data_IF_710295489146
#
_entry.id   IF_710295489146
#
_cell.length_a   1.000
_cell.length_b   1.000
_cell.length_c   1.000
_cell.angle_alpha   90.00
_cell.angle_beta   90.00
_cell.angle_gamma   90.00
#
_symmetry.space_group_name_H-M   'P 1'
#
loop_
_entity.id
_entity.type
_entity.pdbx_description
1 polymer ?
#
# COMPACT_ATOMS: atom_id res chain seq x y z
N UNK A 1 -22.45 10.90 22.69
CA UNK A 1 -22.64 10.25 21.45
C UNK A 1 -22.49 10.86 20.21
N UNK A 2 -21.58 11.93 19.74
CA UNK A 2 -21.61 12.50 18.44
C UNK A 2 -21.95 11.52 17.88
N UNK A 3 -22.88 11.56 16.88
CA UNK A 3 -23.07 11.20 15.74
C UNK A 3 -22.70 12.20 14.45
N UNK A 4 -21.30 12.09 14.59
CA UNK A 4 -20.65 12.21 13.32
C UNK A 4 -21.36 11.60 11.71
N UNK A 5 -22.51 11.92 11.42
CA UNK A 5 -23.26 11.81 10.17
C UNK A 5 -21.67 12.63 9.18
N UNK A 6 -20.97 11.69 8.60
CA UNK A 6 -19.76 12.30 7.88
C UNK A 6 -20.83 12.29 6.67
N UNK A 7 -20.45 13.02 5.01
CA UNK A 7 -21.37 13.23 4.09
C UNK A 7 -20.57 12.14 3.46
N UNK A 8 -18.70 11.74 3.51
CA UNK A 8 -18.56 10.42 2.81
C UNK A 8 -17.38 10.33 4.00
N UNK A 9 -16.83 8.92 4.02
CA UNK A 9 -15.76 7.85 4.81
C UNK A 9 -15.38 6.82 3.91
N UNK A 10 -13.96 6.88 4.66
CA UNK A 10 -13.69 5.04 4.66
C UNK A 10 -13.92 4.86 5.71
N UNK A 11 -14.15 3.21 5.45
CA UNK A 11 -14.65 2.57 6.60
C UNK A 11 -13.15 1.39 6.41
N UNK A 12 -11.98 1.36 7.06
CA UNK A 12 -10.96 0.25 7.84
C UNK A 12 -11.51 -0.81 8.35
N UNK A 13 -11.33 -2.00 8.02
CA UNK A 13 -11.58 -3.10 8.96
C UNK A 13 -10.40 -3.42 9.24
N UNK A 14 -10.45 -3.33 11.01
CA UNK A 14 -8.67 -3.82 11.55
C UNK A 14 -9.27 -5.62 11.67
N UNK A 15 -10.16 -6.23 11.23
CA UNK A 15 -10.41 -7.51 11.18
C UNK A 15 -9.98 -8.06 10.02
N UNK A 16 -10.20 -7.61 8.74
CA UNK A 16 -10.33 -7.77 7.48
C UNK A 16 -8.47 -7.96 7.34
N UNK A 17 -8.09 -6.81 8.07
CA UNK A 17 -6.52 -6.78 7.86
C UNK A 17 -6.01 -8.07 8.97
N UNK A 18 -6.66 -7.77 10.30
CA UNK A 18 -5.98 -8.90 10.88
C UNK A 18 -6.22 -10.34 10.29
N UNK A 19 -7.21 -10.87 9.28
CA UNK A 19 -7.21 -12.08 8.30
C UNK A 19 -6.25 -11.89 7.43
N UNK A 20 -6.13 -11.10 6.73
CA UNK A 20 -5.38 -10.98 5.54
C UNK A 20 -3.48 -11.21 6.00
N UNK A 21 -3.00 -10.59 7.20
CA UNK A 21 -1.85 -11.04 8.34
C UNK A 21 -1.56 -12.17 8.67
N UNK A 22 -2.74 -12.55 9.19
CA UNK A 22 -2.65 -14.57 9.52
C UNK A 22 -2.73 -15.25 8.68
N UNK A 23 -3.13 -15.05 6.97
CA UNK A 23 -3.12 -15.96 5.89
C UNK A 23 -1.70 -15.90 4.99
N UNK A 24 -1.44 -14.83 5.32
CA UNK A 24 0.20 -14.59 4.71
C UNK A 24 0.97 -15.45 6.02
N UNK A 25 0.80 -15.32 7.28
CA UNK A 25 1.37 -15.89 7.94
C UNK A 25 1.50 -17.32 8.35
N UNK A 26 0.63 -17.85 7.56
CA UNK A 26 0.33 -19.27 7.50
C UNK A 26 0.91 -19.66 6.10
N UNK A 27 0.91 -18.67 5.29
CA UNK A 27 1.91 -19.36 3.70
C UNK A 27 3.18 -19.07 4.10
N UNK A 28 4.20 -18.77 4.77
CA UNK A 28 5.56 -18.12 4.65
C UNK A 28 5.72 -18.92 6.17
N UNK A 29 5.03 -19.16 6.94
CA UNK A 29 5.70 -20.15 8.24
C UNK A 29 5.93 -19.06 9.42
N UNK A 30 5.84 -19.01 10.68
CA UNK A 30 6.32 -18.30 11.96
C UNK A 30 7.79 -18.23 12.15
N UNK A 31 8.59 -18.56 11.57
CA UNK A 31 10.06 -18.26 11.53
C UNK A 31 9.64 -17.10 10.87
N UNK A 32 9.64 -16.20 9.78
CA UNK A 32 9.61 -15.48 9.25
C UNK A 32 8.89 -14.53 9.28
N UNK A 33 10.30 -13.16 9.19
CA UNK A 33 9.25 -12.42 9.91
C UNK A 33 8.04 -11.80 8.66
N UNK A 34 7.26 -11.09 9.23
CA UNK A 34 6.26 -9.72 7.83
C UNK A 34 6.87 -8.65 8.46
N UNK A 35 7.13 -8.14 7.36
CA UNK A 35 7.19 -6.55 7.33
C UNK A 35 6.01 -6.12 6.98
N UNK A 36 5.16 -5.36 7.38
CA UNK A 36 3.44 -4.21 6.78
C UNK A 36 4.63 -3.23 6.05
N UNK A 37 4.09 -3.00 4.89
CA UNK A 37 4.62 -1.51 4.39
C UNK A 37 3.57 -0.63 4.20
N UNK A 38 3.35 0.71 5.01
CA UNK A 38 2.81 1.16 5.32
C UNK A 38 3.16 2.87 4.99
N UNK A 39 3.72 2.88 3.69
CA UNK A 39 4.11 4.13 3.05
C UNK A 39 3.42 4.29 2.63
N UNK A 40 2.64 5.87 2.22
CA UNK A 40 1.42 7.02 1.28
C UNK A 40 0.40 6.17 2.29
N UNK A 41 0.14 7.06 3.53
CA UNK A 41 -0.49 6.87 4.50
C UNK A 41 -0.93 5.35 4.80
N UNK A 42 -0.61 4.57 4.48
CA UNK A 42 -1.08 3.05 4.80
C UNK A 42 -1.84 2.54 3.54
N UNK A 43 -1.24 2.94 2.38
CA UNK A 43 -1.86 2.74 1.32
C UNK A 43 -3.51 3.25 0.94
N UNK A 44 -3.45 4.46 1.87
CA UNK A 44 -4.91 5.16 1.90
C UNK A 44 -5.78 4.96 3.04
N UNK A 45 -5.13 4.02 4.08
CA UNK A 45 -6.05 3.44 4.95
C UNK A 45 -5.68 4.23 6.49
N UNK A 46 -4.96 5.06 6.52
CA UNK A 46 -4.45 5.44 7.87
C UNK A 46 -3.08 4.93 8.30
N UNK A 47 -1.82 5.39 8.34
CA UNK A 47 -0.49 4.50 8.29
C UNK A 47 -0.68 3.96 10.18
N UNK A 48 -1.44 4.85 10.85
CA UNK A 48 -0.89 5.17 12.26
C UNK A 48 -1.47 4.16 13.10
N UNK A 49 -2.63 3.88 12.62
CA UNK A 49 -3.64 2.81 13.08
C UNK A 49 -3.45 1.38 12.63
N UNK A 50 -2.96 1.25 10.90
CA UNK A 50 -2.91 0.13 10.65
C UNK A 50 -1.27 -0.73 10.83
N UNK A 51 -0.45 0.62 11.39
CA UNK A 51 1.08 0.13 12.29
C UNK A 51 0.44 -0.05 13.16
N UNK A 52 -0.59 0.36 14.42
CA UNK A 52 -0.10 -0.03 16.09
C UNK A 52 -1.24 -1.50 15.62
N UNK A 53 -1.88 -1.71 14.94
CA UNK A 53 -2.49 -2.99 14.73
C UNK A 53 -1.67 -4.16 14.33
N UNK A 54 -0.66 -3.74 12.95
CA UNK A 54 0.28 -4.62 12.83
C UNK A 54 0.94 -5.40 13.76
N UNK A 55 1.42 -4.32 14.95
CA UNK A 55 2.73 -3.88 15.69
C UNK A 55 1.93 -5.15 17.02
N UNK A 56 0.50 -5.23 16.98
CA UNK A 56 -0.24 -6.28 17.87
C UNK A 56 -0.13 -7.38 17.33
N UNK A 57 -0.20 -7.25 16.01
CA UNK A 57 -0.34 -8.80 15.52
C UNK A 57 1.15 -9.59 15.54
N UNK A 58 1.85 -8.95 15.65
CA UNK A 58 3.41 -9.52 15.96
C UNK A 58 3.78 -8.96 14.67
N UNK A 59 4.04 -8.05 13.87
CA UNK A 59 4.81 -7.77 12.77
C UNK A 59 6.01 -7.46 13.42
N UNK A 60 7.12 -8.38 12.22
CA UNK A 60 8.54 -7.69 12.80
C UNK A 60 9.21 -6.63 12.66
N UNK A 61 8.44 -6.00 11.34
CA UNK A 61 9.26 -4.65 10.79
C UNK A 61 7.71 -3.93 10.10
N UNK A 62 8.43 -2.67 9.67
CA UNK A 62 7.01 -1.94 9.32
C UNK A 62 8.30 -1.27 7.89
N UNK A 63 7.82 -1.01 6.82
CA UNK A 63 8.29 0.27 5.59
C UNK A 63 7.86 1.48 5.34
N UNK A 64 8.40 2.48 4.99
CA UNK A 64 7.70 3.70 4.93
C UNK A 64 8.54 3.88 3.37
N UNK A 65 8.30 5.37 3.08
CA UNK A 65 9.22 5.81 1.56
C UNK A 65 9.38 7.06 1.68
N UNK A 66 9.43 7.84 2.79
CA UNK A 66 9.97 8.76 3.29
C UNK A 66 10.02 8.84 4.53
N UNK A 67 10.74 9.65 5.01
CA UNK A 67 11.33 10.05 6.44
C UNK A 67 10.03 10.67 7.38
N UNK A 68 9.61 11.52 6.85
CA UNK A 68 7.88 12.49 7.33
C UNK A 68 7.11 11.48 7.87
N UNK A 69 6.64 10.10 7.13
CA UNK A 69 5.91 9.01 7.27
C UNK A 69 6.82 8.15 8.65
N UNK A 70 7.97 8.30 8.74
CA UNK A 70 8.57 7.31 9.81
C UNK A 70 8.24 8.33 10.84
N UNK A 71 8.77 9.41 11.18
CA UNK A 71 8.21 10.84 12.23
C UNK A 71 7.06 10.29 12.77
N UNK A 72 5.89 10.68 11.47
CA UNK A 72 4.53 10.49 12.17
C UNK A 72 4.04 8.95 12.80
N UNK A 73 4.48 7.91 12.38
CA UNK A 73 4.31 6.98 13.24
C UNK A 73 5.16 6.74 14.42
N UNK A 74 6.73 7.53 14.31
CA UNK A 74 7.26 7.30 15.99
C UNK A 74 6.63 8.28 17.51
N UNK A 75 6.18 9.13 16.44
CA UNK A 75 5.04 10.17 17.08
C UNK A 75 4.08 9.75 17.58
N UNK A 76 3.39 8.74 17.19
CA UNK A 76 2.18 7.95 17.43
C UNK A 76 2.32 6.84 18.61
N UNK A 77 4.03 6.76 19.00
CA UNK A 77 4.34 5.29 19.33
C UNK A 77 4.52 4.11 19.28
N UNK A 78 5.01 4.13 17.69
CA UNK A 78 5.49 2.67 17.04
C UNK A 78 6.45 2.44 17.10
N UNK A 79 6.40 1.35 17.70
CA UNK A 79 7.96 0.77 18.40
C UNK A 79 8.92 -0.15 17.41
N UNK A 80 8.15 -0.58 16.27
CA UNK A 80 8.61 -1.33 15.59
C UNK A 80 9.90 -1.28 14.58
N UNK A 81 11.10 -1.67 14.34
CA UNK A 81 11.96 -0.80 13.41
C UNK A 81 11.31 -0.93 12.25
N UNK A 82 11.38 0.35 11.30
CA UNK A 82 10.98 0.70 10.13
C UNK A 82 12.16 1.11 8.91
N UNK A 83 11.54 0.15 8.20
CA UNK A 83 12.79 0.09 6.85
C UNK A 83 11.91 1.40 5.90
N UNK A 84 12.83 2.52 5.32
CA UNK A 84 12.83 3.10 4.53
C UNK A 84 13.40 2.36 3.15
N UNK A 85 12.45 2.43 2.13
CA UNK A 85 12.37 1.95 1.39
C UNK A 85 12.84 3.09 -0.13
N UNK A 86 12.82 4.09 -0.30
CA UNK A 86 13.48 5.09 -0.70
C UNK A 86 14.46 5.70 -0.48
N UNK A 87 14.77 6.60 -1.51
CA UNK A 87 15.97 7.37 -1.61
C UNK A 87 15.52 8.40 0.00
N UNK A 88 16.83 8.43 0.63
CA UNK A 88 16.85 9.70 1.51
C UNK A 88 18.10 10.51 1.33
N UNK A 89 18.07 11.81 1.00
CA UNK A 89 19.16 12.95 1.27
C UNK A 89 20.14 12.53 2.35
N UNK A 90 21.59 12.22 2.38
CA UNK A 90 22.37 12.29 3.24
C UNK A 90 22.33 13.04 4.04
N UNK A 91 21.91 14.56 3.93
CA UNK A 91 21.82 15.61 5.10
C UNK A 91 20.79 15.35 5.91
N UNK A 92 19.91 14.29 5.86
CA UNK A 92 18.56 13.89 6.88
C UNK A 92 19.34 12.89 8.06
N UNK A 93 20.60 12.32 7.93
CA UNK A 93 21.21 11.29 8.79
C UNK A 93 21.10 11.63 10.33
N UNK A 94 20.84 13.04 10.81
CA UNK A 94 20.90 13.11 12.30
C UNK A 94 19.05 12.53 12.69
N UNK A 95 18.06 13.10 11.96
CA UNK A 95 17.01 12.74 11.64
C UNK A 95 16.66 11.27 11.75
N UNK A 96 17.19 10.23 10.91
CA UNK A 96 17.85 8.82 10.29
C UNK A 96 17.48 8.14 11.91
N UNK A 97 18.98 8.88 12.58
CA UNK A 97 19.11 8.30 14.25
C UNK A 97 18.55 8.83 14.97
N UNK A 98 18.01 9.77 15.10
CA UNK A 98 16.98 10.44 16.15
C UNK A 98 15.68 9.39 15.62
N UNK A 99 15.20 9.43 14.66
CA UNK A 99 14.15 8.27 14.57
C UNK A 99 13.82 6.83 14.22
N UNK A 100 15.56 6.31 14.93
CA UNK A 100 15.94 5.15 15.04
C UNK A 100 15.31 4.16 13.87
N UNK A 101 15.79 5.32 12.63
CA UNK A 101 15.32 4.38 11.37
C UNK A 101 16.43 3.57 10.74
N UNK A 102 16.07 1.95 10.08
CA UNK A 102 16.48 1.33 9.05
C UNK A 102 16.36 1.91 7.70
N UNK A 103 17.73 2.43 7.20
CA UNK A 103 18.30 3.12 5.47
C UNK A 103 18.09 2.07 4.62
N UNK A 104 17.66 1.97 3.37
CA UNK A 104 18.41 1.41 2.33
C UNK A 104 19.18 1.78 2.04
N UNK A 105 20.64 1.29 1.75
CA UNK A 105 21.55 1.89 0.79
C UNK A 105 21.55 1.25 -1.10
N UNK A 106 21.73 2.12 -1.93
CA UNK A 106 21.63 1.38 -2.95
C UNK A 106 23.31 1.73 -3.88
N UNK A 107 23.96 2.80 -3.49
CA UNK A 107 25.22 2.71 -4.14
C UNK A 107 26.37 2.71 -3.01
N UNK A 108 27.69 2.81 -3.20
CA UNK A 108 28.72 2.99 -2.61
C UNK A 108 29.15 4.17 -2.09
N UNK A 109 28.69 5.79 -2.81
CA UNK A 109 28.73 6.76 -2.34
C UNK A 109 27.74 7.38 -1.76
N UNK A 110 26.64 6.74 -1.60
CA UNK A 110 25.71 7.56 -0.28
C UNK A 110 25.75 6.58 0.72
N UNK A 111 26.45 5.53 0.72
CA UNK A 111 26.53 4.68 1.43
C UNK A 111 27.73 5.22 2.76
N UNK A 112 28.89 5.93 1.68
CA UNK A 112 29.76 6.03 2.35
C UNK A 112 29.13 8.06 2.96
N UNK A 113 28.58 8.54 2.03
CA UNK A 113 28.13 9.77 2.80
C UNK A 113 27.26 9.58 4.04
N UNK A 114 26.26 8.85 4.06
CA UNK A 114 25.66 8.37 5.77
C UNK A 114 26.99 8.12 6.41
N UNK A 115 27.83 7.12 6.40
CA UNK A 115 28.78 6.77 7.34
C UNK A 115 29.30 8.18 7.80
N UNK A 116 30.06 8.33 6.60
CA UNK A 116 30.94 10.06 7.46
C UNK A 116 30.48 10.95 8.15
N UNK A 117 28.68 11.22 8.13
CA UNK A 117 27.80 11.73 8.60
C UNK A 117 27.37 11.30 10.24
N UNK A 118 27.21 10.14 9.97
CA UNK A 118 27.19 9.14 11.28
C UNK A 118 27.83 9.30 12.61
N UNK A 119 29.41 8.97 11.72
CA UNK A 119 30.86 9.26 12.56
C UNK A 119 30.86 10.74 13.01
N UNK A 120 30.70 11.36 12.39
CA UNK A 120 30.23 12.73 12.32
C UNK A 120 29.57 13.09 13.99
N UNK A 121 28.35 12.36 13.94
CA UNK A 121 27.32 12.85 14.93
C UNK A 121 27.93 12.25 16.19
N UNK A 122 28.52 11.30 16.28
CA UNK A 122 28.50 10.16 17.37
C UNK A 122 27.67 8.70 17.11
N UNK A 123 27.33 8.39 16.12
CA UNK A 123 26.28 7.39 15.84
C UNK A 123 26.64 6.33 14.57
N UNK A 124 26.00 5.13 14.61
CA UNK A 124 25.77 4.58 14.01
C UNK A 124 24.39 4.05 13.10
N UNK A 125 24.09 4.32 11.62
CA UNK A 125 23.21 3.71 11.07
C UNK A 125 22.85 2.93 10.87
N UNK A 126 21.76 2.12 11.12
CA UNK A 126 21.16 0.48 10.72
C UNK A 126 20.77 0.94 9.57
N UNK A 127 21.35 -0.04 8.22
CA UNK A 127 21.14 -0.01 6.92
C UNK A 127 20.87 -1.67 6.32
N UNK A 128 20.09 -1.92 5.72
CA UNK A 128 20.16 -2.74 4.94
C UNK A 128 20.62 -2.81 2.92
N UNK A 129 21.57 -3.27 2.66
CA UNK A 129 21.90 -3.38 1.06
C UNK A 129 20.69 -3.17 0.06
N UNK A 130 20.37 -2.60 -1.02
CA UNK A 130 19.72 -2.86 -1.84
C UNK A 130 20.12 -3.38 -2.79
N UNK A 131 19.80 -4.48 -3.38
CA UNK A 131 20.53 -5.16 -4.77
C UNK A 131 19.50 -4.92 -5.81
N UNK A 132 19.78 -4.23 -6.93
CA UNK A 132 19.18 -4.58 -7.95
C UNK A 132 19.57 -5.91 -9.36
N UNK A 133 18.45 -6.29 -9.19
CA UNK A 133 18.57 -7.61 -9.61
C UNK A 133 17.69 -7.92 -10.87
N UNK A 134 17.24 -6.87 -11.75
CA UNK A 134 16.66 -6.36 -12.91
C UNK A 134 15.21 -5.63 -13.01
N UNK A 135 14.64 -4.92 -11.07
CA UNK A 135 14.20 -3.97 -10.96
C UNK A 135 14.28 -3.02 -11.90
N UNK A 136 15.14 -2.39 -12.26
CA UNK A 136 16.06 -0.92 -13.30
C UNK A 136 15.48 0.20 -12.37
N UNK A 137 15.77 0.41 -10.88
CA UNK A 137 15.18 1.55 -10.43
C UNK A 137 15.64 1.94 -9.13
N UNK A 138 16.42 1.35 -8.13
CA UNK A 138 17.31 1.64 -7.16
C UNK A 138 18.26 -0.01 -7.09
N UNK A 139 19.21 0.43 -6.45
CA UNK A 139 20.31 -1.11 -5.87
C UNK A 139 21.77 -0.99 -6.61
N UNK A 140 22.24 -2.09 -5.98
CA UNK A 140 23.57 -2.16 -6.40
C UNK A 140 23.13 -3.34 -7.90
N UNK A 141 23.58 -2.86 -8.84
CA UNK A 141 23.59 -4.30 -9.96
C UNK A 141 23.25 -5.25 -9.83
N UNK A 142 22.91 -6.41 -10.10
CA UNK A 142 23.18 -7.86 -10.28
C UNK A 142 23.63 -8.26 -11.38
N UNK A 143 23.18 -7.76 -12.36
CA UNK A 143 23.51 -8.21 -13.50
C UNK A 143 25.05 -8.18 -14.50
N UNK A 144 24.82 -9.11 -15.32
CA UNK A 144 26.51 -10.02 -15.23
C UNK A 144 27.68 -9.23 -16.30
N UNK A 145 27.30 -8.01 -16.47
CA UNK A 145 28.21 -6.57 -16.58
C UNK A 145 28.40 -5.56 -15.54
N UNK A 146 27.36 -5.44 -14.67
CA UNK A 146 28.02 -4.39 -13.37
C UNK A 146 28.06 -5.59 -11.90
N UNK A 147 28.17 -6.86 -12.15
CA UNK A 147 28.18 -7.72 -10.84
C UNK A 147 29.22 -7.58 -10.23
N UNK A 148 30.21 -7.89 -10.56
CA UNK A 148 32.02 -7.87 -10.13
C UNK A 148 32.53 -6.38 -9.43
N UNK A 149 31.73 -5.27 -9.76
CA UNK A 149 31.52 -4.04 -9.87
C UNK A 149 30.73 -3.49 -8.52
N UNK A 150 29.68 -4.25 -8.42
CA UNK A 150 28.82 -3.88 -7.28
C UNK A 150 29.29 -4.82 -6.37
N UNK A 151 29.74 -6.16 -6.67
CA UNK A 151 30.33 -6.89 -5.50
C UNK A 151 31.37 -6.28 -4.83
N UNK A 152 32.37 -5.68 -5.79
CA UNK A 152 33.85 -4.57 -4.78
C UNK A 152 33.14 -3.71 -4.22
N UNK A 153 31.79 -2.85 -4.49
CA UNK A 153 31.48 -1.90 -4.10
C UNK A 153 30.70 -2.42 -2.32
N UNK A 154 29.72 -3.24 -2.91
CA UNK A 154 29.13 -3.94 -1.59
C UNK A 154 30.47 -4.18 -0.15
N UNK A 155 31.37 -4.72 -1.08
CA UNK A 155 32.23 -5.29 -0.42
C UNK A 155 32.92 -3.77 0.79
N UNK A 156 32.90 -3.27 0.09
CA UNK A 156 33.68 -1.55 0.67
C UNK A 156 32.61 -1.50 1.51
N UNK A 157 31.73 -1.35 1.35
CA UNK A 157 30.31 -0.71 1.86
C UNK A 157 30.49 -1.64 3.56
N UNK A 158 30.89 -2.92 3.29
CA UNK A 158 30.86 -3.40 4.71
C UNK A 158 31.76 -3.16 5.74
N UNK A 159 32.79 -2.21 5.07
CA UNK A 159 33.92 -1.78 6.00
C UNK A 159 33.84 -0.16 6.44
N UNK A 160 32.70 0.43 5.95
CA UNK A 160 32.36 1.81 6.57
C UNK A 160 32.06 1.80 8.01
N UNK A 161 32.63 3.01 8.39
CA UNK A 161 32.52 2.84 10.61
C UNK A 161 30.98 3.38 10.80
N UNK A 162 30.02 4.09 10.09
CA UNK A 162 29.16 4.75 11.00
C UNK A 162 28.45 4.07 10.19
N UNK A 163 28.29 3.11 9.74
CA UNK A 163 26.92 2.16 9.20
C UNK A 163 26.95 0.81 10.52
N UNK A 164 25.96 -0.12 10.41
CA UNK A 164 25.53 -1.57 11.00
C UNK A 164 24.85 -1.57 9.61
N UNK A 165 25.25 -2.92 9.54
CA UNK A 165 24.35 -3.55 8.15
C UNK A 165 23.89 -4.65 8.91
N UNK A 166 22.59 -4.51 8.54
CA UNK A 166 21.37 -5.87 9.37
C UNK A 166 21.31 -6.53 8.07
N UNK A 167 20.63 -5.91 7.20
CA UNK A 167 20.14 -6.78 5.84
C UNK A 167 20.26 -6.61 4.31
N UNK A 168 19.78 -7.68 3.67
CA UNK A 168 19.92 -7.40 2.30
C UNK A 168 18.72 -7.62 1.30
N UNK A 169 18.27 -6.69 0.54
CA UNK A 169 17.56 -7.29 -0.46
C UNK A 169 16.90 -6.68 -1.46
N UNK A 170 16.19 -7.92 -2.29
CA UNK A 170 15.72 -6.96 -3.29
C UNK A 170 14.48 -6.20 -3.77
N UNK A 171 13.69 -6.38 -5.19
CA UNK A 171 12.48 -6.45 -5.27
C UNK A 171 12.51 -6.86 -6.61
N UNK A 172 11.44 -8.02 -6.51
CA UNK A 172 10.98 -8.97 -7.92
C UNK A 172 10.03 -7.46 -8.90
N UNK A 173 9.68 -7.85 -10.02
CA UNK A 173 9.12 -7.05 -10.87
C UNK A 173 7.77 -7.46 -11.43
N UNK A 174 8.12 -8.41 -11.34
CA UNK A 174 6.88 -9.68 -12.24
C UNK A 174 6.46 -10.66 -11.87
N UNK A 175 6.56 -11.01 -10.58
CA UNK A 175 6.32 -12.17 -9.79
C UNK A 175 4.72 -12.37 -9.84
N UNK A 176 4.06 -11.33 -9.89
CA UNK A 176 2.68 -11.50 -10.13
C UNK A 176 2.06 -11.91 -11.64
N UNK A 177 2.80 -12.33 -12.23
CA UNK A 177 2.92 -12.55 -13.49
C UNK A 177 2.63 -14.45 -13.43
N UNK A 178 1.86 -14.86 -14.78
CA UNK A 178 1.94 -16.49 -14.53
C UNK A 178 2.39 -17.05 -16.10
N UNK A 179 2.98 -15.71 -16.89
CA UNK A 179 3.74 -16.09 -18.46
C UNK A 179 4.78 -16.50 -17.86
N UNK A 180 5.40 -17.09 -19.02
CA UNK A 180 6.37 -17.91 -19.27
C UNK A 180 7.30 -16.82 -18.54
N UNK A 181 7.94 -15.80 -19.70
CA UNK A 181 8.53 -14.93 -19.46
C UNK A 181 8.99 -14.74 -18.19
N UNK A 182 7.58 -13.99 -17.74
CA UNK A 182 7.39 -13.40 -16.63
C UNK A 182 8.19 -14.49 -14.94
N UNK A 183 7.87 -15.42 -15.42
CA UNK A 183 8.13 -16.35 -14.28
C UNK A 183 9.85 -17.20 -14.68
N UNK A 184 10.35 -17.10 -15.87
CA UNK A 184 11.61 -17.29 -15.75
C UNK A 184 12.35 -16.13 -15.54
N UNK A 185 11.93 -15.24 -15.54
CA UNK A 185 12.35 -13.33 -15.59
C UNK A 185 12.53 -13.31 -13.56
N UNK A 186 11.35 -13.60 -13.06
CA UNK A 186 11.61 -13.30 -11.56
C UNK A 186 12.23 -14.90 -11.04
N UNK A 187 12.87 -16.07 -11.65
CA UNK A 187 13.72 -16.84 -11.15
C UNK A 187 14.85 -16.17 -11.54
N UNK A 188 14.83 -15.44 -12.96
CA UNK A 188 16.44 -15.05 -12.98
C UNK A 188 16.72 -13.95 -11.89
N UNK A 189 15.85 -13.14 -11.37
CA UNK A 189 16.07 -11.92 -9.73
C UNK A 189 16.49 -12.71 -9.09
N UNK A 190 15.46 -13.94 -8.69
CA UNK A 190 16.05 -14.58 -7.44
C UNK A 190 17.46 -15.28 -7.03
N UNK A 191 17.96 -15.92 -8.50
CA UNK A 191 18.82 -16.42 -8.71
C UNK A 191 20.64 -15.12 -8.16
N UNK A 192 20.14 -14.05 -8.95
CA UNK A 192 20.81 -12.93 -9.29
C UNK A 192 21.02 -12.67 -7.48
N UNK A 193 20.03 -12.45 -7.06
CA UNK A 193 20.14 -12.10 -5.63
C UNK A 193 20.75 -13.06 -4.36
N UNK A 194 20.42 -14.45 -4.58
CA UNK A 194 21.61 -15.54 -4.52
C UNK A 194 22.43 -15.44 -4.52
N UNK A 195 23.47 -16.01 -5.61
CA UNK A 195 24.18 -15.16 -6.15
C UNK A 195 25.29 -14.28 -5.51
N UNK A 196 24.55 -12.86 -5.36
CA UNK A 196 25.20 -11.88 -5.06
C UNK A 196 25.63 -11.59 -3.25
N UNK A 197 24.64 -12.69 -3.03
CA UNK A 197 25.01 -12.57 -0.77
C UNK A 197 25.57 -13.74 -1.33
N UNK A 198 25.53 -15.14 -1.69
CA UNK A 198 27.05 -15.92 -1.38
C UNK A 198 28.27 -15.14 -1.73
N UNK A 199 28.33 -14.32 -2.40
CA UNK A 199 29.64 -14.05 -3.11
C UNK A 199 30.28 -13.11 -1.95
N UNK A 200 29.34 -12.31 -1.52
CA UNK A 200 29.42 -11.36 -0.75
C UNK A 200 30.19 -12.00 0.73
N UNK A 201 28.74 -12.40 1.19
CA UNK A 201 29.51 -13.32 2.38
C UNK A 201 30.42 -14.40 2.36
N UNK A 202 30.82 -14.64 1.50
CA UNK A 202 32.15 -15.64 0.95
C UNK A 202 33.78 -14.85 1.13
N UNK A 203 33.42 -14.02 0.41
CA UNK A 203 34.57 -13.26 0.09
C UNK A 203 34.83 -12.37 1.29
N UNK A 204 33.87 -12.09 1.99
CA UNK A 204 34.08 -10.93 3.36
C UNK A 204 34.00 -11.53 4.55
N UNK A 205 33.45 -12.82 4.58
CA UNK A 205 33.32 -13.72 5.96
C UNK A 205 31.91 -12.97 7.07
N UNK A 206 31.44 -12.44 6.31
CA UNK A 206 30.51 -10.86 6.79
C UNK A 206 29.21 -12.02 6.05
N UNK A 207 28.13 -11.91 7.35
CA UNK A 207 27.13 -12.48 7.80
C UNK A 207 25.53 -11.48 7.76
N UNK A 208 24.84 -11.66 6.73
CA UNK A 208 23.76 -10.18 6.66
C UNK A 208 22.58 -11.19 7.66
N UNK A 209 21.84 -10.62 8.92
CA UNK A 209 20.92 -11.16 9.47
C UNK A 209 19.61 -10.71 9.46
N UNK A 210 19.34 -10.23 7.71
CA UNK A 210 17.87 -10.32 7.05
C UNK A 210 18.02 -10.33 5.59
N UNK A 211 17.58 -11.61 4.91
CA UNK A 211 17.57 -11.36 3.29
C UNK A 211 16.04 -11.60 3.49
N UNK A 212 15.79 -10.43 2.65
CA UNK A 212 14.32 -10.43 2.07
C UNK A 212 13.95 -10.03 0.11
N UNK A 213 13.60 -11.29 -0.15
CA UNK A 213 13.40 -10.81 -1.80
C UNK A 213 11.48 -10.54 -2.00
N UNK A 214 10.48 -11.38 -1.74
CA UNK A 214 9.23 -11.43 -1.39
C UNK A 214 8.57 -10.01 -1.19
N UNK A 215 8.20 -9.58 -2.48
CA UNK A 215 6.96 -8.69 -2.27
C UNK A 215 5.80 -9.67 -2.27
N UNK A 216 4.57 -8.75 -2.64
CA UNK A 216 3.09 -9.94 -2.83
C UNK A 216 2.94 -10.51 -3.51
N UNK A 217 3.63 -10.40 -4.85
CA UNK A 217 3.88 -11.42 -5.78
C UNK A 217 4.67 -12.97 -5.42
N UNK A 218 5.67 -12.50 -4.59
CA UNK A 218 6.73 -13.35 -3.95
C UNK A 218 6.06 -14.34 -3.08
N UNK A 219 5.38 -13.62 -2.24
CA UNK A 219 4.61 -14.12 -1.01
C UNK A 219 3.56 -15.42 -1.47
N UNK A 220 2.57 -14.44 -2.82
CA UNK A 220 1.91 -15.31 -3.13
C UNK A 220 2.11 -16.81 -3.79
N UNK A 221 3.20 -16.94 -4.76
CA UNK A 221 3.25 -17.59 -5.81
C UNK A 221 4.66 -17.69 -5.63
N UNK A 222 5.93 -18.20 -4.63
CA UNK A 222 6.71 -18.48 -4.61
C UNK A 222 7.48 -18.42 -2.83
N UNK A 223 6.66 -19.06 -1.76
CA UNK A 223 6.67 -18.62 -0.44
C UNK A 223 7.98 -19.47 -0.19
N UNK A 224 8.74 -20.18 -0.84
CA UNK A 224 9.92 -20.52 -0.46
C UNK A 224 11.18 -19.79 -0.48
N UNK A 225 10.87 -19.09 -1.19
CA UNK A 225 11.55 -18.05 -1.37
C UNK A 225 12.02 -16.58 -0.36
N UNK A 226 10.64 -17.15 0.72
CA UNK A 226 10.94 -16.27 1.45
C UNK A 226 11.89 -15.20 2.64
N UNK A 227 12.99 -16.40 2.58
CA UNK A 227 14.31 -16.28 3.33
C UNK A 227 13.86 -15.51 5.02
N UNK A 228 14.37 -14.81 5.40
CA UNK A 228 13.92 -14.37 7.03
C UNK A 228 13.21 -13.45 7.12
N UNK A 229 12.81 -12.54 6.03
CA UNK A 229 11.46 -11.68 6.11
C UNK A 229 10.88 -11.49 4.55
N UNK A 230 9.48 -11.36 4.85
CA UNK A 230 8.20 -11.04 3.42
C UNK A 230 8.25 -9.80 3.45
N UNK A 231 7.59 -8.57 2.62
CA UNK A 231 7.27 -7.47 2.55
C UNK A 231 5.71 -7.19 1.91
N UNK A 232 4.89 -7.50 2.86
CA UNK A 232 3.55 -7.35 2.81
C UNK A 232 2.84 -6.06 2.56
N UNK A 233 2.86 -5.85 1.11
CA UNK A 233 2.13 -4.74 0.11
C UNK A 233 0.87 -4.95 0.39
N UNK A 234 0.60 -4.83 -1.18
CA UNK A 234 -0.96 -4.82 -1.04
C UNK A 234 -1.77 -6.04 -0.95
N UNK A 235 -1.43 -7.05 -1.20
CA UNK A 235 -2.05 -8.41 -0.45
C UNK A 235 -2.81 -7.90 0.74
N UNK A 236 -1.46 -7.00 1.71
CA UNK A 236 -2.37 -7.05 3.06
C UNK A 236 -3.27 -6.16 3.06
N UNK A 237 -3.59 -5.50 2.36
CA UNK A 237 -5.06 -4.44 2.34
C UNK A 237 -6.16 -5.36 1.73
N UNK A 238 -5.76 -6.59 1.14
CA UNK A 238 -7.13 -7.30 0.29
C UNK A 238 -7.56 -6.78 -1.09
N UNK A 239 -6.69 -6.18 -1.49
CA UNK A 239 -7.27 -5.83 -3.06
C UNK A 239 -6.45 -6.28 -4.26
N UNK A 240 -6.50 -6.58 -5.32
CA UNK A 240 -6.55 -7.22 -6.66
C UNK A 240 -6.47 -8.45 -6.54
N UNK A 241 -6.08 -9.00 -7.80
CA UNK A 241 -6.11 -10.62 -8.55
C UNK A 241 -5.29 -11.51 -7.51
N UNK A 242 -4.36 -11.20 -6.85
CA UNK A 242 -3.73 -12.04 -5.74
C UNK A 242 -4.04 -11.96 -4.51
N UNK A 243 -4.75 -11.13 -3.87
CA UNK A 243 -5.19 -11.46 -2.55
C UNK A 243 -6.84 -11.67 -2.45
N UNK A 244 -7.18 -11.57 -3.92
CA UNK A 244 -9.06 -12.58 -4.35
C UNK A 244 -8.34 -14.70 -4.17
N UNK A 245 -7.56 -14.42 -4.95
CA UNK A 245 -6.59 -15.84 -4.84
C UNK A 245 -6.19 -16.06 -3.79
N UNK A 246 -5.75 -15.33 -2.77
CA UNK A 246 -5.18 -15.82 -1.40
C UNK A 246 -6.72 -15.74 -0.41
N UNK A 247 -8.08 -15.62 -0.60
CA UNK A 247 -8.98 -14.89 -0.07
C UNK A 247 -8.44 -14.23 0.95
N UNK A 248 -8.02 -13.28 0.64
CA UNK A 248 -7.73 -12.12 1.30
C UNK A 248 -9.15 -11.20 1.28
N UNK A 249 -9.45 -10.54 2.61
CA UNK A 249 -10.51 -9.39 2.82
C UNK A 249 -10.49 -7.98 2.44
N UNK A 250 -10.78 -7.58 1.56
CA UNK A 250 -10.73 -5.98 1.54
C UNK A 250 -10.60 -5.16 3.12
N UNK A 251 -9.75 -4.44 3.01
CA UNK A 251 -9.47 -3.60 4.36
C UNK A 251 -10.67 -2.06 4.36
N UNK A 252 -10.63 -1.69 3.26
CA UNK A 252 -10.85 -0.49 2.93
C UNK A 252 -12.37 -0.03 2.08
N UNK A 253 -13.73 0.39 2.76
CA UNK A 253 -14.80 0.53 2.43
C UNK A 253 -14.89 2.18 2.34
N UNK A 254 -14.82 2.76 0.79
CA UNK A 254 -15.31 3.95 0.31
C UNK A 254 -16.83 4.13 0.61
N UNK A 255 -17.22 4.70 1.78
CA UNK A 255 -19.13 4.40 1.58
C UNK A 255 -19.24 6.50 1.60
N UNK A 256 -20.40 6.75 1.04
CA UNK A 256 -21.10 7.87 1.32
C UNK A 256 -22.70 7.66 1.75
N UNK A 257 -23.32 8.89 1.35
CA UNK A 257 -24.95 8.88 1.56
C UNK A 257 -25.33 9.99 0.57
N UNK A 258 -26.40 9.23 0.35
CA UNK A 258 -27.45 10.05 -0.42
C UNK A 258 -27.90 11.43 0.11
N UNK A 259 -27.25 12.55 -0.25
CA UNK A 259 -27.61 13.90 -0.20
C UNK A 259 -29.07 14.19 -0.87
N UNK A 260 -29.54 14.15 -2.09
CA UNK A 260 -31.02 14.75 -2.86
C UNK A 260 -31.26 13.90 -3.56
N UNK A 261 -32.57 13.34 -3.91
CA UNK A 261 -32.84 12.86 -5.44
C UNK A 261 -33.94 13.91 -5.87
N UNK A 262 -33.82 13.36 -7.33
CA UNK A 262 -34.37 14.78 -7.82
C UNK A 262 -35.45 13.43 -9.24
N UNK A 263 -36.42 13.90 -9.51
CA UNK A 263 -36.94 13.69 -10.54
C UNK A 263 -36.52 14.43 -12.21
N UNK A 264 -36.42 13.66 -13.34
CA UNK A 264 -36.19 14.58 -14.32
C UNK A 264 -36.97 13.56 -15.53
N UNK A 265 -37.37 14.50 -16.27
CA UNK A 265 -38.18 14.04 -17.66
C UNK A 265 -37.56 13.41 -18.38
N UNK A 266 -37.67 12.76 -19.50
CA UNK A 266 -37.10 11.64 -20.64
C UNK A 266 -36.34 13.00 -21.53
N UNK A 267 -34.86 12.75 -22.23
CA UNK A 267 -34.23 13.60 -22.37
C UNK A 267 -33.10 14.65 -21.69
N UNK A 268 -33.24 14.44 -20.61
CA UNK A 268 -33.05 15.90 -19.52
C UNK A 268 -31.28 15.39 -19.78
N UNK A 269 -30.47 16.08 -19.71
CA UNK A 269 -28.91 16.22 -19.27
C UNK A 269 -28.72 15.97 -17.97
N UNK A 270 -27.75 15.35 -17.86
CA UNK A 270 -26.99 15.39 -16.86
C UNK A 270 -25.24 15.56 -16.05
N UNK A 271 -25.33 16.49 -14.94
CA UNK A 271 -23.54 17.03 -15.07
C UNK A 271 -23.04 17.89 -16.28
N UNK A 272 -21.76 17.65 -15.88
CA UNK A 272 -20.99 18.75 -16.69
C UNK A 272 -21.10 18.20 -18.28
N UNK A 273 -20.44 19.12 -19.14
CA UNK A 273 -20.55 18.85 -20.60
C UNK A 273 -21.61 17.63 -20.90
N UNK A 274 -22.80 17.46 -20.33
CA UNK A 274 -24.49 16.93 -20.63
C UNK A 274 -23.72 15.39 -21.46
N UNK A 275 -22.88 14.71 -20.39
CA UNK A 275 -22.51 13.08 -20.79
C UNK A 275 -23.48 12.07 -21.27
N UNK A 276 -24.48 12.30 -20.65
CA UNK A 276 -25.45 11.53 -19.91
C UNK A 276 -27.01 12.21 -20.54
N UNK A 277 -28.00 11.52 -20.71
CA UNK A 277 -29.20 12.12 -20.98
C UNK A 277 -30.21 10.87 -20.58
N UNK A 278 -31.52 11.39 -19.80
CA UNK A 278 -32.21 10.39 -19.33
C UNK A 278 -32.92 9.39 -20.94
N UNK A 279 -33.32 8.37 -20.62
CA UNK A 279 -33.75 7.74 -21.50
C UNK A 279 -35.21 7.78 -21.53
N UNK A 280 -35.68 7.47 -20.01
CA UNK A 280 -37.05 7.82 -19.46
C UNK A 280 -37.73 8.68 -18.15
N UNK A 281 -38.14 9.15 -17.77
CA UNK A 281 -38.84 9.50 -16.35
C UNK A 281 -37.55 9.27 -15.70
N UNK A 282 -36.27 9.50 -15.00
CA UNK A 282 -35.83 9.13 -14.07
C UNK A 282 -35.71 9.63 -12.76
N UNK A 283 -35.39 8.98 -11.65
CA UNK A 283 -35.04 9.28 -10.40
C UNK A 283 -33.79 9.27 -9.99
N UNK A 284 -32.65 10.72 -9.93
CA UNK A 284 -31.25 10.53 -9.86
C UNK A 284 -31.45 10.76 -8.80
N UNK A 285 -30.28 10.16 -7.80
CA UNK A 285 -29.56 10.68 -6.79
C UNK A 285 -28.72 11.13 -6.94
N UNK A 286 -28.18 12.23 -5.80
CA UNK A 286 -26.70 13.25 -5.45
C UNK A 286 -26.13 12.58 -4.65
N UNK A 287 -24.87 12.10 -4.66
CA UNK A 287 -23.95 11.51 -3.65
C UNK A 287 -22.82 12.94 -3.40
N UNK A 288 -22.78 13.29 -2.33
CA UNK A 288 -21.54 14.13 -2.16
C UNK A 288 -19.98 13.90 -1.88
N UNK A 289 -19.66 12.92 -2.79
CA UNK A 289 -18.47 12.46 -3.42
C UNK A 289 -18.28 12.66 -4.73
N UNK A 290 -16.59 13.23 -4.75
CA UNK A 290 -16.39 13.42 -6.12
C UNK A 290 -14.46 13.21 -6.52
N UNK A 291 -14.21 13.67 -7.31
CA UNK A 291 -12.70 14.14 -7.55
C UNK A 291 -11.43 14.47 -6.38
N UNK A 292 -12.25 15.31 -6.12
CA UNK A 292 -11.60 15.66 -4.64
C UNK A 292 -11.42 14.85 -3.10
N UNK A 293 -12.23 14.19 -3.43
CA UNK A 293 -12.60 13.23 -2.08
C UNK A 293 -11.42 11.52 -2.63
N UNK A 294 -10.83 11.29 -3.91
CA UNK A 294 -10.27 10.73 -4.23
C UNK A 294 -11.55 9.56 -5.36
N UNK A 295 -12.13 9.91 -5.43
CA UNK A 295 -13.34 9.37 -6.71
C UNK A 295 -12.79 9.61 -8.18
N UNK A 296 -11.92 9.07 -8.79
CA UNK A 296 -11.57 9.54 -10.47
C UNK A 296 -13.04 9.75 -10.99
N UNK A 297 -12.58 11.30 -11.83
CA UNK A 297 -13.07 11.93 -13.41
C UNK A 297 -13.16 11.04 -13.94
N UNK A 298 -12.39 9.82 -14.34
CA UNK A 298 -12.45 8.68 -15.65
C UNK A 298 -13.26 8.00 -15.03
N UNK A 299 -13.90 7.67 -14.07
CA UNK A 299 -14.52 6.64 -13.74
C UNK A 299 -16.39 6.87 -14.54
N UNK A 300 -16.74 8.19 -14.78
CA UNK A 300 -17.64 8.93 -15.03
C UNK A 300 -18.50 8.01 -16.72
N UNK A 301 -19.91 7.90 -16.14
CA UNK A 301 -20.91 6.71 -16.79
C UNK A 301 -20.27 5.50 -17.00
N UNK A 302 -19.03 5.06 -15.47
CA UNK A 302 -18.34 3.39 -16.04
C UNK A 302 -18.60 2.78 -14.91
N UNK A 303 -18.87 3.19 -13.44
CA UNK A 303 -19.12 2.53 -12.13
C UNK A 303 -20.50 2.23 -11.96
N UNK A 304 -20.65 1.21 -10.71
CA UNK A 304 -21.68 0.98 -10.21
C UNK A 304 -21.80 1.57 -8.80
N UNK A 305 -22.28 2.06 -8.08
CA UNK A 305 -22.16 1.74 -6.68
C UNK A 305 -23.50 0.76 -5.81
N UNK A 306 -23.50 0.51 -4.86
CA UNK A 306 -24.19 -0.37 -3.63
C UNK A 306 -25.03 0.46 -2.85
N UNK A 307 -26.34 0.79 -3.42
CA UNK A 307 -27.32 0.61 -2.28
C UNK A 307 -27.80 0.03 -1.54
N UNK A 308 -28.62 0.42 -0.81
CA UNK A 308 -29.50 -1.06 0.36
C UNK A 308 -30.09 -1.80 -0.21
N UNK A 309 -30.76 -0.95 -1.45
CA UNK A 309 -31.50 -1.94 -2.33
C UNK A 309 -31.20 -2.18 -3.64
N UNK A 310 -29.79 -1.89 -3.85
CA UNK A 310 -29.14 -3.20 -5.27
C UNK A 310 -27.81 -1.72 -5.70
N UNK A 311 -27.77 -2.37 -6.85
CA UNK A 311 -26.59 -1.54 -7.56
C UNK A 311 -27.65 -0.41 -8.19
N UNK A 312 -26.68 0.72 -8.68
CA UNK A 312 -27.11 2.08 -9.45
C UNK A 312 -25.81 2.40 -10.02
N UNK A 313 -26.48 2.67 -11.14
CA UNK A 313 -25.09 3.34 -12.26
C UNK A 313 -25.21 4.57 -12.10
N UNK A 314 -23.59 5.35 -12.04
CA UNK A 314 -22.92 6.36 -11.74
C UNK A 314 -23.41 6.94 -13.19
N UNK A 315 -24.16 8.21 -13.10
CA UNK A 315 -24.11 8.80 -14.77
C UNK A 315 -24.33 10.25 -14.79
N UNK A 316 -23.22 10.85 -15.56
CA UNK A 316 -23.36 12.26 -16.33
C UNK A 316 -21.65 12.12 -15.39
N UNK A 317 -20.56 13.85 -15.53
CA UNK A 317 -19.74 13.59 -14.98
C UNK A 317 -19.51 13.92 -13.68
N UNK A 318 -18.12 13.07 -13.15
CA UNK A 318 -17.98 12.89 -11.51
C UNK A 318 -17.72 14.41 -11.70
N UNK A 319 -18.25 15.50 -10.63
CA UNK A 319 -17.19 16.47 -10.47
C UNK A 319 -16.56 16.69 -9.13
N UNK A 320 -15.97 17.95 -8.66
CA UNK A 320 -15.37 17.75 -7.93
C UNK A 320 -15.35 17.62 -6.29
N UNK A 321 -16.80 17.58 -5.95
CA UNK A 321 -17.28 17.16 -4.67
C UNK A 321 -18.86 16.19 -4.64
N UNK A 322 -19.38 15.97 -5.81
CA UNK A 322 -20.30 15.30 -6.34
C UNK A 322 -20.24 14.38 -7.30
N UNK A 323 -21.04 13.71 -7.31
CA UNK A 323 -21.49 12.72 -8.33
C UNK A 323 -22.88 11.98 -8.61
N UNK A 324 -23.29 11.72 -9.30
CA UNK A 324 -25.12 11.23 -9.23
C UNK A 324 -24.90 9.84 -9.97
N UNK A 325 -26.51 9.46 -9.63
CA UNK A 325 -27.12 7.73 -9.81
C UNK A 325 -27.89 7.76 -9.93
N UNK A 326 -27.98 6.85 -10.95
CA UNK A 326 -29.92 6.94 -11.44
C UNK A 326 -30.21 5.78 -10.75
N UNK A 327 -31.33 5.74 -9.14
CA UNK A 327 -31.96 5.21 -8.72
C UNK A 327 -33.70 4.78 -9.26
N UNK A 328 -33.89 4.93 -10.32
CA UNK A 328 -35.22 5.32 -11.25
C UNK A 328 -35.37 3.65 -10.90
N UNK A 329 -34.98 2.63 -11.15
CA UNK A 329 -35.45 1.62 -10.82
C UNK A 329 -35.36 0.86 -9.09
N UNK A 330 -34.36 1.98 -8.44
CA UNK A 330 -34.47 1.70 -6.60
C UNK A 330 -35.65 2.26 -6.03
N UNK A 331 -36.80 2.37 -6.28
CA UNK A 331 -38.21 3.38 -5.65
C UNK A 331 -37.69 3.63 -4.01
N UNK A 332 -37.25 2.49 -3.70
CA UNK A 332 -36.95 2.59 -1.78
C UNK A 332 -35.94 3.80 -1.48
N UNK A 333 -34.91 3.80 -2.60
CA UNK A 333 -33.96 4.59 -2.48
C UNK A 333 -34.08 6.45 -1.60
N UNK A 334 -33.63 6.72 -0.45
CA UNK A 334 -34.38 8.34 -0.24
C UNK A 334 -32.66 8.81 0.47
N UNK A 335 -33.02 9.99 0.73
CA UNK A 335 -31.81 10.61 0.69
C UNK A 335 -31.15 10.45 2.71
N UNK A 336 -29.79 10.23 3.23
CA UNK A 336 -29.93 9.51 4.50
C UNK A 336 -29.28 8.31 4.10
N UNK A 337 -29.97 7.31 2.72
CA UNK A 337 -29.16 6.44 2.75
C UNK A 337 -27.90 5.85 2.34
N UNK A 338 -27.08 4.93 3.29
CA UNK A 338 -25.46 4.68 2.92
C UNK A 338 -25.42 4.25 1.43
N UNK A 339 -24.48 4.48 1.05
CA UNK A 339 -24.30 3.93 -0.42
C UNK A 339 -22.64 3.79 -0.33
N UNK A 340 -22.23 2.10 -0.85
CA UNK A 340 -20.88 1.79 -0.94
C UNK A 340 -20.37 2.12 -2.32
N UNK A 341 -19.31 3.00 -2.44
CA UNK A 341 -18.72 3.33 -3.67
C UNK A 341 -17.77 2.22 -4.03
N UNK A 342 -16.96 1.72 -3.15
CA UNK A 342 -15.89 0.07 -3.46
C UNK A 342 -15.67 -0.07 -1.98
N UNK A 343 -15.27 -1.68 -2.16
CA UNK A 343 -15.55 -2.03 -0.74
C UNK A 343 -15.10 -3.53 -0.82
N UNK A 344 -16.28 -3.81 0.28
CA UNK A 344 -16.61 -5.31 0.31
C UNK A 344 -17.75 -6.08 -1.16
N UNK A 345 -18.26 -5.03 -1.53
CA UNK A 345 -19.03 -5.64 -2.56
C UNK A 345 -18.86 -5.13 -3.92
N UNK A 346 -18.28 -3.90 -4.38
CA UNK A 346 -17.78 -3.54 -5.30
C UNK A 346 -15.93 -3.60 -5.40
N UNK A 347 -15.38 -4.47 -6.03
CA UNK A 347 -13.73 -4.37 -6.06
C UNK A 347 -13.70 -2.77 -6.22
N UNK A 348 -12.50 -2.56 -5.58
CA UNK A 348 -12.22 -1.27 -6.05
C UNK A 348 -11.12 -1.93 -7.29
N UNK A 349 -10.23 -3.05 -7.31
CA UNK A 349 -9.87 -3.79 -8.97
C UNK A 349 -10.39 -3.75 -9.72
N UNK A 350 -11.84 -3.81 -9.99
CA UNK A 350 -12.86 -3.89 -10.98
C UNK A 350 -12.86 -2.05 -11.41
N UNK A 351 -12.90 -1.41 -10.45
CA UNK A 351 -12.90 0.50 -10.99
C UNK A 351 -11.79 0.47 -11.40
N UNK A 352 -10.37 0.20 -10.82
CA UNK A 352 -9.15 0.73 -11.51
C UNK A 352 -9.24 0.32 -12.49
N UNK A 353 -9.56 -1.49 -13.18
CA UNK A 353 -9.45 -1.10 -14.55
C UNK A 353 -10.16 -0.74 -15.54
N UNK A 354 -11.58 -0.20 -15.03
CA UNK A 354 -11.99 0.81 -16.05
C UNK A 354 -11.29 2.17 -16.35
N UNK A 355 -10.32 2.35 -15.53
CA UNK A 355 -9.61 3.69 -15.33
C UNK A 355 -8.05 3.30 -16.01
N UNK A 356 -8.08 2.15 -16.86
CA UNK A 356 -6.27 1.18 -17.37
C UNK A 356 -5.84 1.54 -16.09
N UNK A 357 -5.64 1.32 -14.77
CA UNK A 357 -4.92 1.92 -13.69
C UNK A 357 -4.98 0.26 -12.44
N UNK A 358 -4.40 0.44 -11.37
CA UNK A 358 -4.45 -0.37 -10.67
C UNK A 358 -5.02 -0.22 -9.32
N UNK A 359 -5.43 -1.07 -8.39
CA UNK A 359 -6.39 -0.40 -7.03
C UNK A 359 -5.23 -0.03 -6.12
N UNK A 360 -3.76 0.05 -6.19
CA UNK A 360 -3.28 0.97 -5.17
C UNK A 360 -3.61 2.48 -5.58
N UNK A 361 -3.56 2.36 -6.93
CA UNK A 361 -3.64 4.33 -7.03
C UNK A 361 -5.20 4.62 -6.65
N UNK A 362 -6.10 4.27 -6.80
CA UNK A 362 -7.51 4.59 -6.22
C UNK A 362 -7.58 4.71 -4.82
N UNK A 363 -7.01 3.42 -4.08
CA UNK A 363 -7.17 3.48 -2.26
C UNK A 363 -5.75 4.72 -2.01
N UNK A 364 -4.61 4.78 -2.68
CA UNK A 364 -3.78 6.24 -2.55
C UNK A 364 -4.77 7.32 -3.11
N UNK A 365 -5.39 7.58 -3.72
CA UNK A 365 -6.13 8.85 -4.00
C UNK A 365 -7.20 9.40 -3.08
N UNK A 366 -7.88 8.33 -2.47
CA UNK A 366 -8.75 8.76 -0.99
C UNK A 366 -8.18 9.89 -0.62
N UNK A 367 -8.87 10.88 -0.18
CA UNK A 367 -8.10 12.00 0.20
C UNK A 367 -8.29 12.48 1.93
N UNK A 368 -7.20 13.04 1.92
CA UNK A 368 -7.30 13.11 3.58
C UNK A 368 -8.55 14.20 4.49
N UNK A 369 -9.12 14.37 3.22
CA UNK A 369 -10.46 15.14 3.61
C UNK A 369 -11.62 13.99 4.22
N UNK A 370 -11.11 12.82 3.87
CA UNK A 370 -12.08 12.05 3.60
C UNK A 370 -11.61 10.90 5.19
N UNK A 371 -12.56 11.41 6.34
CA UNK A 371 -12.45 10.64 7.47
C UNK A 371 -11.96 9.24 6.96
N UNK A 372 -11.38 8.72 7.80
CA UNK A 372 -11.07 7.09 8.24
C UNK A 372 -11.94 7.09 9.12
N UNK A 373 -12.83 5.41 9.38
CA UNK A 373 -13.22 5.43 10.64
C UNK A 373 -13.14 3.63 10.91
N UNK A 374 -12.51 3.41 11.82
CA UNK A 374 -11.83 2.23 12.20
C UNK A 374 -12.95 1.56 12.84
N UNK A 375 -12.52 0.30 12.48
CA UNK A 375 -13.51 -0.87 13.04
C UNK A 375 -12.62 -2.00 13.57
N UNK A 376 -13.16 -2.68 14.79
CA UNK A 376 -12.64 -3.60 15.23
C UNK A 376 -13.38 -4.82 16.13
N UNK A 377 -12.98 -6.07 15.74
CA UNK A 377 -14.22 -6.71 16.25
C UNK A 377 -15.85 -6.19 16.14
N UNK A 378 -15.83 -5.79 14.65
CA UNK A 378 -17.19 -5.16 14.68
C UNK A 378 -17.88 -3.63 14.71
N UNK A 379 -16.88 -3.18 15.94
CA UNK A 379 -17.30 -2.32 16.31
C UNK A 379 -16.16 -1.37 15.90
N UNK A 380 -16.76 0.19 15.74
CA UNK A 380 -15.57 1.34 15.72
C UNK A 380 -14.97 1.53 17.17
N UNK A 381 -13.60 1.75 16.73
CA UNK A 381 -12.54 2.12 17.77
C UNK A 381 -11.63 3.92 17.46
N UNK A 382 -11.28 4.07 18.09
CA UNK A 382 -10.42 5.32 18.47
C UNK A 382 -9.12 5.07 17.95
N UNK A 383 -8.33 6.12 17.88
CA UNK A 383 -6.90 6.20 17.33
C UNK A 383 -6.30 5.67 18.10
N UNK A 384 -6.31 4.80 19.54
CA UNK A 384 -5.68 3.85 20.30
C UNK A 384 -6.21 2.27 19.73
N UNK A 385 -7.20 2.48 19.41
CA UNK A 385 -7.97 1.06 18.90
C UNK A 385 -8.49 0.74 19.95
N UNK A 386 -9.04 1.29 21.10
CA UNK A 386 -10.17 1.29 21.83
C UNK A 386 -11.83 1.36 21.54
N UNK A 387 -12.32 0.47 21.77
CA UNK A 387 -13.99 0.83 21.55
C UNK A 387 -14.33 2.37 21.70
N UNK A 388 -15.11 2.88 21.04
CA UNK A 388 -16.01 4.17 20.71
C UNK A 388 -17.05 3.94 21.56
#
# INVERSE_FOLDING_TARGET
>A
MESTLKRTWAEIDLDHLTHNFEVIRRRVGDKVKLLGVVKADGYGHGAVEIAKRLEQLGAGYLAVSNIDECEELRDSGVTLPILMLGFTPADQTARILQLHMTQAVQSYDIAKEFSDRAVTLGGKMTVHVKLDTGMGRLGFSCDEAHFDASLRDILRVLELPGLDIEGVFTHFSVSDEDTTESVEFTKLQHERFARMIEKVETQSGFRFQLHHCCNAGGIASYPKWAWDMVRCGIILYGSGDLAEKMGMQPVMSLKTRVATIKDFAAGEPISYGRTYFTQRPSRIAVLPIGYADGLHRALSNQIEVLTPYGRAKQVGRICMDMCMIDVTDLPQVKSGDEVEIFGEHILCADDAALCDTIPYELMCAVSKRVPRVYRLNGVPVDKNLQPL
#
